data_IF_097705412006
#
_entry.id   IF_097705412006
#
_cell.length_a   1.000
_cell.length_b   1.000
_cell.length_c   1.000
_cell.angle_alpha   90.00
_cell.angle_beta   90.00
_cell.angle_gamma   90.00
#
_symmetry.space_group_name_H-M   'P 1'
#
loop_
_entity.id
_entity.type
_entity.pdbx_description
1 polymer ?
#
# COMPACT_ATOMS: atom_id res chain seq x y z
N UNK A 1 11.00 6.55 13.24
CA UNK A 1 10.84 6.68 11.60
C UNK A 1 9.33 6.57 11.86
N UNK A 2 8.73 7.21 10.79
CA UNK A 2 6.63 6.93 10.52
C UNK A 2 6.46 6.91 9.16
N UNK A 3 6.29 5.55 8.85
CA UNK A 3 6.49 5.32 7.26
C UNK A 3 4.56 4.78 7.03
N UNK A 4 4.41 5.51 5.64
CA UNK A 4 2.84 5.80 5.56
C UNK A 4 2.86 5.49 4.19
N UNK A 5 1.36 4.74 3.93
CA UNK A 5 0.63 4.17 2.67
C UNK A 5 -0.55 4.69 2.22
N UNK A 6 -1.07 5.62 1.29
CA UNK A 6 -2.20 6.03 0.66
C UNK A 6 -2.39 5.86 -0.94
N UNK A 7 -3.39 4.91 -0.75
CA UNK A 7 -4.00 4.87 -2.20
C UNK A 7 -4.65 6.03 -2.46
N UNK A 8 -4.20 6.91 -3.36
CA UNK A 8 -4.89 8.35 -3.32
C UNK A 8 -6.27 8.59 -4.74
N UNK A 9 -6.38 7.23 -5.00
CA UNK A 9 -7.53 7.25 -6.39
C UNK A 9 -7.37 8.58 -7.12
N UNK A 10 -6.31 8.76 -7.79
CA UNK A 10 -5.85 9.85 -8.78
C UNK A 10 -5.56 11.21 -8.16
N UNK A 11 -3.91 11.42 -7.30
CA UNK A 11 -3.17 12.55 -6.89
C UNK A 11 -3.71 13.70 -7.52
N UNK A 12 -3.73 14.21 -8.80
CA UNK A 12 -4.24 15.55 -8.96
C UNK A 12 -5.19 15.76 -8.47
N UNK A 13 -6.43 15.12 -8.40
CA UNK A 13 -7.51 15.08 -8.19
C UNK A 13 -8.16 15.54 -6.86
N UNK A 14 -6.66 14.46 -5.91
CA UNK A 14 -6.89 14.49 -4.13
C UNK A 14 -5.44 15.59 -4.01
N UNK A 15 -5.03 15.94 -4.88
CA UNK A 15 -3.68 16.86 -3.97
C UNK A 15 -3.93 17.89 -3.16
N UNK A 16 -4.89 18.40 -2.81
CA UNK A 16 -5.29 19.29 -1.82
C UNK A 16 -5.86 18.81 -0.58
N UNK A 17 -6.06 17.28 -0.45
CA UNK A 17 -6.36 16.31 0.70
C UNK A 17 -5.14 15.98 0.61
N UNK A 18 -4.30 15.26 0.08
CA UNK A 18 -3.08 14.89 0.24
C UNK A 18 -1.73 15.83 0.62
N UNK A 19 -1.98 17.36 0.09
CA UNK A 19 -1.29 18.30 0.85
C UNK A 19 -1.53 18.70 2.21
N UNK A 20 -3.25 18.44 2.67
CA UNK A 20 -3.15 18.76 3.89
C UNK A 20 -2.94 17.78 4.75
N UNK A 21 -2.98 16.24 4.63
CA UNK A 21 -2.24 15.30 5.67
C UNK A 21 -1.53 15.23 5.60
N UNK A 22 -0.49 15.40 4.36
CA UNK A 22 1.06 15.42 4.30
C UNK A 22 1.26 17.17 5.58
N UNK A 23 0.82 17.89 5.89
CA UNK A 23 1.00 18.88 6.58
C UNK A 23 0.35 18.73 7.66
N UNK A 24 -0.26 17.97 8.33
CA UNK A 24 -1.06 17.96 9.71
C UNK A 24 -0.54 16.35 10.26
N UNK A 25 -0.10 15.24 9.63
CA UNK A 25 0.39 14.11 9.92
C UNK A 25 2.41 14.46 9.91
N UNK A 26 2.52 14.90 8.84
CA UNK A 26 3.92 15.07 8.73
C UNK A 26 5.03 13.60 8.87
N UNK A 27 4.44 12.75 8.20
CA UNK A 27 5.36 11.27 7.90
C UNK A 27 6.69 11.02 7.53
N UNK A 28 7.54 10.70 7.85
CA UNK A 28 9.07 10.82 7.28
C UNK A 28 8.59 10.07 5.83
N UNK A 29 8.21 8.54 5.63
CA UNK A 29 8.26 7.81 3.90
C UNK A 29 6.24 8.23 3.96
N UNK A 30 6.12 8.09 2.45
CA UNK A 30 4.83 7.91 2.30
C UNK A 30 4.98 7.15 0.72
N UNK A 31 4.38 5.60 0.91
CA UNK A 31 3.71 5.38 -0.39
C UNK A 31 2.59 5.81 -0.78
N UNK A 32 3.00 6.20 -1.89
CA UNK A 32 1.14 6.31 -2.47
C UNK A 32 0.74 5.26 -3.80
N UNK A 33 -0.41 4.97 -4.26
CA UNK A 33 -0.98 3.96 -4.99
C UNK A 33 -1.67 4.75 -5.78
N UNK A 34 -2.42 4.29 -7.23
CA UNK A 34 -3.06 4.64 -8.05
C UNK A 34 -3.01 6.14 -8.26
N UNK A 35 -1.86 6.60 -8.54
CA UNK A 35 -2.09 8.10 -9.26
C UNK A 35 -2.64 8.35 -10.23
N UNK A 36 -2.98 7.93 -11.19
CA UNK A 36 -3.89 8.11 -12.40
C UNK A 36 -3.01 8.90 -13.00
N UNK A 37 -1.95 9.31 -13.00
CA UNK A 37 -1.54 10.54 -13.80
C UNK A 37 -0.18 9.99 -14.81
N UNK A 38 0.14 10.29 -15.84
CA UNK A 38 1.46 9.83 -16.52
C UNK A 38 2.71 10.56 -15.66
N UNK A 39 3.64 10.02 -16.22
CA UNK A 39 4.51 10.59 -15.45
C UNK A 39 4.93 12.05 -15.80
N UNK A 40 5.05 12.98 -16.72
CA UNK A 40 4.86 14.00 -16.54
C UNK A 40 3.85 15.04 -16.00
N UNK A 41 2.58 14.38 -15.73
CA UNK A 41 1.68 14.76 -14.73
C UNK A 41 1.65 14.79 -13.30
N UNK A 42 2.88 13.99 -12.51
CA UNK A 42 2.68 13.91 -11.45
C UNK A 42 3.07 15.51 -10.56
N UNK A 43 2.31 15.86 -9.35
CA UNK A 43 2.57 16.93 -9.46
C UNK A 43 3.38 17.47 -8.39
N UNK A 44 4.97 17.10 -8.94
CA UNK A 44 6.14 16.93 -8.27
C UNK A 44 6.22 18.71 -7.42
N UNK A 45 6.39 19.57 -8.02
CA UNK A 45 6.79 21.27 -7.98
C UNK A 45 5.74 20.99 -6.03
N UNK A 46 4.67 20.25 -6.01
CA UNK A 46 3.49 20.35 -4.99
C UNK A 46 3.71 19.71 -3.88
N UNK A 47 4.57 18.69 -4.47
CA UNK A 47 4.86 17.81 -3.22
C UNK A 47 6.24 18.57 -2.47
N UNK A 48 7.02 19.03 -3.31
CA UNK A 48 8.46 19.56 -3.13
C UNK A 48 8.34 20.83 -2.24
N UNK A 49 7.51 21.90 -2.39
CA UNK A 49 7.01 22.68 -1.60
C UNK A 49 6.67 22.40 -0.31
N UNK A 50 5.57 21.18 -0.05
CA UNK A 50 5.52 20.02 1.16
C UNK A 50 6.40 19.92 1.68
N UNK A 51 7.54 20.08 1.40
CA UNK A 51 8.59 19.47 1.91
C UNK A 51 9.16 17.86 1.97
N UNK A 52 9.17 17.59 0.62
CA UNK A 52 9.07 15.85 0.21
C UNK A 52 10.09 16.30 -0.83
N UNK A 53 10.87 15.09 -0.89
CA UNK A 53 11.45 14.69 -2.23
C UNK A 53 10.41 13.46 -3.06
N UNK A 54 10.22 13.15 -3.61
CA UNK A 54 9.55 11.68 -4.32
C UNK A 54 10.58 11.38 -5.74
N UNK A 55 10.12 10.06 -5.83
CA UNK A 55 9.96 9.02 -6.86
C UNK A 55 8.99 8.54 -7.47
N UNK A 56 8.89 8.45 -8.51
CA UNK A 56 7.67 7.77 -9.07
C UNK A 56 7.53 7.08 -10.39
N UNK A 57 6.46 5.75 -10.66
CA UNK A 57 6.45 5.73 -11.86
C UNK A 57 4.81 5.79 -11.93
N UNK A 58 4.31 6.30 -13.17
CA UNK A 58 3.24 7.14 -13.56
C UNK A 58 2.59 6.42 -15.09
N UNK A 59 1.14 5.99 -14.66
CA UNK A 59 0.54 5.61 -15.90
C UNK A 59 -0.46 6.29 -16.41
N UNK A 60 -1.00 6.65 -17.37
CA UNK A 60 -2.13 7.57 -17.52
C UNK A 60 -3.90 6.41 -17.51
N UNK A 61 -4.22 7.37 -16.78
CA UNK A 61 -5.98 6.74 -16.25
C UNK A 61 -6.03 5.18 -15.23
N UNK A 62 -4.62 5.14 -15.15
CA UNK A 62 -4.58 3.71 -14.54
C UNK A 62 -3.68 3.98 -13.22
N UNK A 63 -3.10 3.31 -12.36
CA UNK A 63 -2.22 2.54 -11.65
C UNK A 63 -1.40 3.89 -11.44
N UNK A 64 -0.37 3.45 -11.14
CA UNK A 64 0.98 4.62 -10.87
C UNK A 64 1.11 4.55 -9.11
N UNK A 65 2.77 4.65 -8.91
CA UNK A 65 2.98 4.41 -7.44
C UNK A 65 3.95 4.92 -7.10
N UNK A 66 3.96 5.81 -6.01
CA UNK A 66 4.76 6.77 -5.71
C UNK A 66 5.66 6.75 -4.39
N UNK A 67 7.26 6.88 -4.16
CA UNK A 67 7.53 7.18 -2.65
C UNK A 67 8.13 8.48 -2.31
N UNK A 68 7.33 8.99 -1.26
CA UNK A 68 8.28 10.49 -1.11
C UNK A 68 9.36 10.33 0.49
N UNK A 69 9.61 11.44 0.18
CA UNK A 69 10.32 10.98 1.71
C UNK A 69 10.68 12.91 1.91
N UNK A 70 10.45 12.74 3.33
CA UNK A 70 10.59 13.76 4.16
C UNK A 70 12.55 13.87 4.64
N UNK A 71 12.75 14.83 4.66
CA UNK A 71 14.48 14.95 5.51
C UNK A 71 15.08 13.73 5.12
N UNK A 72 14.95 12.98 4.00
CA UNK A 72 16.08 11.89 3.82
C UNK A 72 16.01 11.53 2.35
N UNK A 73 17.30 11.52 1.94
CA UNK A 73 17.41 11.20 0.06
C UNK A 73 16.71 9.33 0.27
N UNK A 74 16.36 9.58 -1.30
CA UNK A 74 15.51 8.52 -1.80
C UNK A 74 16.93 8.08 -2.72
N UNK A 75 17.15 6.72 -2.48
CA UNK A 75 17.58 5.68 -3.38
C UNK A 75 17.02 4.96 -4.00
N UNK A 76 16.69 5.22 -5.71
CA UNK A 76 15.79 4.42 -6.31
C UNK A 76 16.30 2.93 -6.63
N UNK A 77 15.65 2.47 -6.54
CA UNK A 77 16.24 0.85 -6.62
C UNK A 77 15.55 -0.26 -7.77
N UNK A 78 14.45 -0.10 -8.08
CA UNK A 78 13.82 -0.38 -9.34
C UNK A 78 12.31 0.65 -9.38
N UNK A 79 11.54 0.29 -10.47
CA UNK A 79 10.62 1.01 -10.86
C UNK A 79 9.38 0.03 -11.69
N UNK A 80 9.74 -1.36 -11.03
CA UNK A 80 9.22 -2.82 -11.74
C UNK A 80 9.04 -3.78 -10.85
N UNK A 81 8.31 -4.65 -10.90
CA UNK A 81 8.18 -5.57 -9.82
C UNK A 81 9.07 -7.11 -10.94
N UNK A 82 10.01 -7.28 -10.28
CA UNK A 82 11.13 -8.65 -10.93
C UNK A 82 9.97 -9.70 -11.56
N UNK A 83 10.86 -10.69 -12.46
CA UNK A 83 10.36 -11.72 -12.75
C UNK A 83 9.63 -11.93 -14.12
N UNK A 84 8.69 -10.60 -15.05
CA UNK A 84 7.88 -10.60 -15.79
C UNK A 84 8.14 -9.49 -16.74
N UNK A 85 9.38 -9.12 -17.99
CA UNK A 85 9.47 -7.60 -18.47
C UNK A 85 8.63 -6.97 -19.01
N UNK A 86 7.64 -8.71 -19.50
CA UNK A 86 6.53 -7.81 -20.39
C UNK A 86 5.61 -7.61 -19.80
N UNK A 87 5.37 -7.56 -18.49
CA UNK A 87 4.26 -6.44 -17.67
C UNK A 87 4.81 -5.23 -16.78
N UNK A 88 4.20 -4.17 -18.27
CA UNK A 88 4.95 -2.32 -18.33
C UNK A 88 4.01 -1.46 -17.61
N UNK A 89 2.93 -2.49 -16.04
CA UNK A 89 1.90 -1.66 -15.64
C UNK A 89 3.11 -1.37 -14.19
N UNK A 90 2.80 0.68 -13.61
CA UNK A 90 2.96 0.89 -13.20
C UNK A 90 2.28 0.80 -11.73
N UNK A 91 2.80 -0.68 -10.80
CA UNK A 91 2.05 -0.78 -10.06
C UNK A 91 3.60 -1.10 -8.63
N UNK A 92 4.94 -1.33 -8.93
CA UNK A 92 5.50 -1.48 -8.20
C UNK A 92 6.88 -0.43 -8.11
N UNK A 93 7.29 0.23 -7.55
CA UNK A 93 8.57 0.90 -7.04
C UNK A 93 9.19 0.67 -5.55
N UNK A 94 10.79 0.51 -5.82
CA UNK A 94 11.33 0.57 -4.78
C UNK A 94 12.58 1.26 -4.42
N UNK A 95 12.85 1.54 -3.05
CA UNK A 95 14.08 2.90 -2.56
C UNK A 95 14.44 2.41 -1.05
N UNK A 96 15.69 2.80 -1.37
CA UNK A 96 16.15 2.81 0.06
C UNK A 96 16.42 4.17 0.64
N UNK A 97 15.36 4.56 2.02
CA UNK A 97 15.26 5.66 2.39
C UNK A 97 16.40 5.27 3.85
N UNK A 98 16.79 5.86 4.61
CA UNK A 98 17.62 5.96 5.79
C UNK A 98 18.08 4.09 5.74
N UNK A 99 18.83 3.69 5.46
CA UNK A 99 19.12 2.62 5.07
C UNK A 99 17.55 1.17 4.88
N UNK A 100 16.43 1.52 5.33
CA UNK A 100 15.34 0.58 4.96
C UNK A 100 15.09 0.56 3.97
N UNK A 101 15.49 -0.38 3.00
CA UNK A 101 14.13 -1.02 1.75
C UNK A 101 12.82 -0.76 2.16
N UNK A 102 12.17 0.44 0.93
CA UNK A 102 10.91 0.46 1.00
C UNK A 102 10.57 -0.03 -0.15
N UNK A 103 9.52 -1.19 -0.53
CA UNK A 103 8.77 -1.41 -1.38
C UNK A 103 7.21 -1.00 -1.64
N UNK A 104 7.40 -0.21 -2.28
CA UNK A 104 5.50 0.85 -2.86
C UNK A 104 5.04 -0.48 -3.95
N UNK A 105 3.81 -1.02 -3.05
CA UNK A 105 2.95 -1.97 -4.47
C UNK A 105 1.72 -1.35 -4.55
N UNK A 106 1.23 -1.47 -5.37
CA UNK A 106 -0.36 -2.10 -5.61
C UNK A 106 -0.80 -2.79 -6.92
N UNK A 107 -1.01 -3.90 -6.16
CA UNK A 107 -1.34 -4.83 -6.20
C UNK A 107 -2.62 -5.40 -7.12
N UNK A 108 -2.83 -6.07 -8.08
CA UNK A 108 -4.24 -5.44 -9.37
C UNK A 108 -5.46 -5.92 -8.40
N UNK A 109 -6.30 -4.97 -8.47
CA UNK A 109 -7.68 -6.09 -7.91
C UNK A 109 -8.36 -7.16 -7.94
N UNK A 110 -8.05 -7.51 -9.34
CA UNK A 110 -8.69 -8.99 -10.02
C UNK A 110 -9.70 -9.41 -10.22
N UNK A 111 -10.38 -8.31 -10.26
CA UNK A 111 -12.18 -8.05 -10.89
C UNK A 111 -12.72 -8.23 -11.77
N UNK A 112 -13.63 -9.00 -12.55
CA UNK A 112 -14.07 -9.63 -11.97
C UNK A 112 -13.35 -11.31 -11.88
N UNK A 113 -13.89 -11.91 -11.02
CA UNK A 113 -13.33 -13.26 -10.65
C UNK A 113 -13.85 -14.47 -10.40
N UNK A 114 -13.89 -16.11 -11.17
CA UNK A 114 -12.66 -16.00 -12.32
C UNK A 114 -12.87 -15.37 -13.39
N UNK A 115 -11.60 -15.17 -13.57
CA UNK A 115 -11.37 -14.88 -15.21
C UNK A 115 -9.68 -14.27 -15.13
N UNK A 116 -9.68 -13.90 -16.73
CA UNK A 116 -8.07 -13.61 -16.96
C UNK A 116 -7.09 -12.27 -15.99
N UNK A 117 -8.47 -11.35 -15.34
CA UNK A 117 -7.41 -10.34 -14.62
C UNK A 117 -7.50 -11.04 -13.49
N UNK A 118 -7.95 -11.94 -12.65
CA UNK A 118 -7.91 -12.56 -11.68
C UNK A 118 -6.92 -13.25 -11.72
N UNK A 119 -6.30 -14.43 -12.61
CA UNK A 119 -5.31 -15.19 -13.00
C UNK A 119 -4.05 -14.16 -13.29
N UNK A 120 -4.01 -13.41 -13.92
CA UNK A 120 -3.16 -12.15 -13.89
C UNK A 120 -2.87 -11.54 -12.30
N UNK A 121 -3.75 -11.31 -11.40
CA UNK A 121 -3.42 -11.01 -10.25
C UNK A 121 -2.83 -11.94 -9.35
N UNK A 122 -2.76 -13.27 -9.63
CA UNK A 122 -2.41 -14.61 -8.77
C UNK A 122 -1.06 -14.64 -9.23
N UNK A 123 -0.42 -14.00 -10.82
CA UNK A 123 0.49 -14.26 -10.96
C UNK A 123 1.10 -13.40 -10.65
N UNK A 124 1.03 -12.39 -10.44
CA UNK A 124 1.34 -10.93 -9.80
C UNK A 124 2.16 -10.93 -8.59
N UNK A 125 1.11 -11.71 -7.68
CA UNK A 125 1.00 -11.88 -6.43
C UNK A 125 2.23 -13.32 -6.15
N UNK A 126 2.04 -14.01 -6.82
CA UNK A 126 3.75 -15.05 -7.01
C UNK A 126 5.37 -14.51 -7.17
N UNK A 127 4.99 -13.79 -8.11
CA UNK A 127 6.18 -12.74 -8.52
C UNK A 127 6.38 -11.76 -7.22
N UNK A 128 5.61 -11.00 -6.71
CA UNK A 128 5.60 -10.51 -5.47
C UNK A 128 6.44 -11.37 -4.02
N UNK A 129 5.99 -12.59 -4.25
CA UNK A 129 6.85 -13.67 -2.86
C UNK A 129 7.75 -14.23 -3.47
N UNK A 130 7.97 -14.46 -4.69
CA UNK A 130 9.75 -14.56 -5.13
C UNK A 130 10.40 -13.43 -4.51
N UNK A 131 10.30 -12.48 -5.06
CA UNK A 131 10.96 -10.75 -4.63
C UNK A 131 11.08 -10.62 -3.64
N UNK A 132 10.13 -10.66 -2.63
CA UNK A 132 9.77 -10.74 -1.42
C UNK A 132 11.10 -11.92 -0.33
N UNK A 133 11.04 -13.19 -1.25
CA UNK A 133 12.14 -14.00 -0.64
C UNK A 133 13.33 -13.28 -0.68
N UNK A 134 13.76 -12.99 -2.10
CA UNK A 134 14.82 -12.41 -2.07
C UNK A 134 15.71 -11.07 -1.11
N UNK A 135 14.52 -10.12 -1.04
CA UNK A 135 14.30 -9.36 -0.26
C UNK A 135 14.56 -9.68 1.63
N UNK A 136 13.97 -10.67 1.58
CA UNK A 136 14.74 -11.62 3.24
C UNK A 136 15.99 -11.46 2.85
N UNK A 137 16.27 -12.41 2.17
CA UNK A 137 17.39 -13.46 2.13
C UNK A 137 18.87 -11.90 2.08
N UNK A 138 18.82 -11.28 1.56
CA UNK A 138 19.28 -9.80 1.39
C UNK A 138 19.70 -9.32 3.03
N UNK A 139 18.97 -9.95 3.99
CA UNK A 139 19.14 -9.39 5.29
C UNK A 139 18.89 -7.53 5.45
N UNK A 140 18.76 -6.99 4.77
CA UNK A 140 17.84 -5.59 4.85
C UNK A 140 17.00 -5.07 5.39
N UNK A 141 17.03 -4.23 6.44
CA UNK A 141 15.66 -3.64 6.69
C UNK A 141 14.75 -3.63 5.54
N UNK A 142 13.51 -4.07 5.74
CA UNK A 142 12.74 -4.05 4.45
C UNK A 142 11.08 -3.71 5.04
N UNK A 143 10.74 -3.19 4.50
CA UNK A 143 8.83 -2.66 4.25
C UNK A 143 8.40 -3.27 3.18
N UNK A 144 7.45 -3.69 2.78
CA UNK A 144 6.77 -3.82 1.34
C UNK A 144 5.39 -3.23 2.47
N UNK A 145 4.86 -2.07 1.51
CA UNK A 145 3.70 -1.51 1.76
C UNK A 145 3.09 -1.16 0.68
N UNK A 146 1.62 -1.20 0.77
CA UNK A 146 0.61 -0.35 -0.34
C UNK A 146 -0.67 -1.11 -0.41
N UNK A 147 -1.19 -0.82 -1.90
CA UNK A 147 -2.54 -1.06 -1.73
C UNK A 147 -2.63 -2.63 -2.26
N UNK A 148 -2.85 -4.20 -1.27
CA UNK A 148 -2.49 -5.29 -1.82
C UNK A 148 -3.74 -6.15 -2.30
N UNK A 149 -4.88 -5.31 -2.36
CA UNK A 149 -6.18 -5.64 -2.81
C UNK A 149 -6.69 -7.02 -2.43
N UNK A 150 -6.45 -7.41 -1.19
CA UNK A 150 -6.33 -8.43 -0.34
C UNK A 150 -6.85 -8.29 1.16
N UNK A 151 -8.32 -8.89 1.23
CA UNK A 151 -8.52 -9.17 2.99
C UNK A 151 -8.09 -10.07 3.48
N UNK A 152 -7.00 -10.24 4.20
CA UNK A 152 -6.41 -11.61 4.42
C UNK A 152 -6.93 -13.02 5.21
N UNK A 153 -8.26 -11.96 6.42
CA UNK A 153 -8.98 -13.08 7.26
C UNK A 153 -10.44 -12.55 7.24
N UNK A 154 -11.43 -12.90 7.53
CA UNK A 154 -13.19 -12.27 7.94
C UNK A 154 -13.22 -11.23 8.73
N UNK A 155 -11.93 -10.88 9.55
CA UNK A 155 -11.37 -9.76 10.44
C UNK A 155 -11.21 -8.04 9.37
N UNK A 156 -11.10 -8.56 8.87
CA UNK A 156 -10.92 -7.48 7.66
C UNK A 156 -11.59 -7.11 6.35
N UNK A 157 -12.48 -7.66 6.82
CA UNK A 157 -13.71 -7.45 6.04
C UNK A 157 -15.24 -7.44 6.88
N UNK A 158 -16.19 -6.07 6.39
CA UNK A 158 -16.97 -6.01 6.57
C UNK A 158 -18.55 -7.35 6.00
N UNK A 159 -18.87 -8.00 6.97
CA UNK A 159 -20.06 -9.14 6.08
C UNK A 159 -19.16 -9.91 5.37
N UNK A 160 -18.09 -10.84 5.66
CA UNK A 160 -17.56 -11.46 5.17
C UNK A 160 -18.19 -12.28 4.05
N UNK A 161 -19.48 -13.63 4.33
CA UNK A 161 -20.62 -13.83 3.56
C UNK A 161 -20.62 -13.14 2.53
N UNK A 162 -20.71 -11.47 2.05
CA UNK A 162 -20.83 -10.90 0.92
C UNK A 162 -19.60 -10.70 0.04
N UNK A 163 -18.26 -11.52 0.52
CA UNK A 163 -16.86 -11.13 -0.29
C UNK A 163 -17.03 -12.58 -1.13
N UNK A 164 -17.14 -13.43 -0.81
CA UNK A 164 -16.80 -14.90 -0.73
C UNK A 164 -16.04 -14.97 -2.35
N UNK A 165 -16.78 -14.73 -3.22
CA UNK A 165 -16.45 -14.69 -4.64
C UNK A 165 -15.57 -13.71 -5.21
N UNK A 166 -15.21 -12.47 -4.66
CA UNK A 166 -15.24 -11.41 -4.69
C UNK A 166 -12.93 -11.64 -4.89
N UNK A 167 -12.44 -10.87 -6.11
CA UNK A 167 -11.37 -11.62 -5.89
C UNK A 167 -10.25 -10.86 -4.87
N UNK A 168 -10.81 -10.00 -4.42
CA UNK A 168 -10.16 -9.51 -3.09
C UNK A 168 -10.48 -10.68 -1.61
N UNK A 169 -11.22 -11.83 -1.87
CA UNK A 169 -11.39 -12.51 -0.65
C UNK A 169 -11.51 -13.77 -0.84
N UNK A 170 -11.23 -14.15 -2.21
CA UNK A 170 -11.26 -15.42 -2.68
C UNK A 170 -10.38 -16.52 -1.75
N UNK A 171 -10.59 -17.38 -1.70
CA UNK A 171 -9.69 -18.56 -1.17
C UNK A 171 -8.51 -18.59 -1.70
N UNK A 172 -8.27 -18.35 -3.10
CA UNK A 172 -6.89 -18.43 -3.57
C UNK A 172 -6.11 -17.17 -3.31
N UNK A 173 -6.35 -15.99 -3.58
CA UNK A 173 -5.67 -14.77 -2.71
C UNK A 173 -5.40 -14.84 -1.47
N UNK A 174 -6.34 -15.21 -0.67
CA UNK A 174 -6.08 -15.39 0.83
C UNK A 174 -4.54 -16.55 0.86
N UNK A 175 -5.11 -17.32 0.35
CA UNK A 175 -4.01 -18.08 0.27
C UNK A 175 -2.42 -17.64 -0.21
N UNK A 176 -2.51 -17.19 -1.29
CA UNK A 176 -1.08 -16.21 -1.64
C UNK A 176 -0.69 -15.25 -0.50
N UNK A 177 -1.35 -14.25 0.07
CA UNK A 177 -0.80 -13.80 0.96
C UNK A 177 -0.34 -14.55 2.91
N UNK A 178 -1.25 -15.81 3.09
CA UNK A 178 -0.27 -16.36 3.30
C UNK A 178 0.98 -17.10 3.35
N UNK A 179 0.51 -17.34 2.41
CA UNK A 179 2.18 -17.85 1.58
C UNK A 179 3.52 -16.79 1.96
N UNK A 180 2.94 -15.35 1.18
CA UNK A 180 3.74 -14.29 1.27
C UNK A 180 4.67 -14.13 2.71
N UNK A 181 3.16 -14.24 3.85
CA UNK A 181 3.70 -13.54 5.32
C UNK A 181 4.24 -14.87 5.74
N UNK A 182 4.26 -16.01 5.06
CA UNK A 182 4.68 -17.14 5.99
C UNK A 182 5.91 -17.04 5.85
N UNK A 183 6.89 -17.02 4.93
CA UNK A 183 8.10 -16.49 4.82
C UNK A 183 9.07 -15.73 5.66
N UNK A 184 8.37 -15.39 6.81
CA UNK A 184 8.59 -14.74 7.98
C UNK A 184 8.20 -12.87 8.18
N UNK A 185 7.45 -12.35 7.28
CA UNK A 185 7.38 -11.18 7.14
C UNK A 185 6.49 -11.38 8.35
N UNK A 186 6.33 -9.91 9.11
CA UNK A 186 5.46 -9.77 9.83
C UNK A 186 4.31 -8.73 9.43
N UNK A 187 3.13 -8.79 10.03
CA UNK A 187 1.62 -7.83 9.14
C UNK A 187 1.51 -6.80 10.41
N UNK A 188 2.44 -5.55 10.26
CA UNK A 188 2.53 -4.43 11.63
C UNK A 188 0.92 -4.20 12.32
N UNK A 189 -0.12 -4.44 11.44
CA UNK A 189 -1.24 -3.93 12.18
C UNK A 189 -1.46 -5.19 12.66
N UNK A 190 -1.64 -6.74 11.83
CA UNK A 190 -2.28 -7.72 13.11
C UNK A 190 -1.27 -8.15 14.22
N UNK A 191 -0.01 -7.76 14.09
CA UNK A 191 1.11 -7.38 15.54
C UNK A 191 0.32 -7.05 16.17
N UNK A 192 -0.03 -5.40 16.43
CA UNK A 192 -0.52 -4.87 17.36
C UNK A 192 -1.68 -4.87 17.47
N UNK A 193 -2.58 -5.05 16.66
CA UNK A 193 -3.83 -5.20 17.08
C UNK A 193 -4.63 -6.49 16.49
N UNK A 194 -4.37 -7.83 17.17
CA UNK A 194 -4.62 -8.94 16.76
C UNK A 194 -6.21 -9.24 16.11
N UNK A 195 -6.86 -8.68 17.23
CA UNK A 195 -8.04 -8.91 17.26
C UNK A 195 -9.65 -8.09 16.82
N UNK A 196 -8.64 -6.85 16.42
CA UNK A 196 -9.66 -5.19 16.30
C UNK A 196 -9.87 -5.53 14.88
N UNK A 197 -11.18 -5.13 14.35
CA UNK A 197 -11.96 -4.69 13.10
C UNK A 197 -11.02 -3.32 12.81
N UNK A 198 -10.13 -3.37 11.65
CA UNK A 198 -9.62 -2.38 11.37
C UNK A 198 -9.42 -2.19 9.65
N UNK A 199 -10.21 -1.23 9.42
CA UNK A 199 -10.16 -1.00 7.98
C UNK A 199 -9.90 0.11 7.11
N UNK A 200 -8.90 0.19 6.21
CA UNK A 200 -8.36 1.02 5.44
C UNK A 200 -8.96 1.85 4.14
N UNK A 201 -10.42 1.25 3.63
CA UNK A 201 -11.07 1.08 2.55
C UNK A 201 -12.64 1.63 3.05
N UNK A 202 -13.30 2.13 2.09
CA UNK A 202 -14.94 2.46 2.67
C UNK A 202 -15.38 2.70 1.26
N UNK A 203 -16.02 2.20 0.12
CA UNK A 203 -16.79 2.71 -0.79
C UNK A 203 -17.35 3.87 -1.01
N UNK A 204 -17.04 4.32 -2.12
CA UNK A 204 -18.14 5.70 -1.77
C UNK A 204 -19.70 5.84 -1.81
N UNK A 205 -20.51 4.39 -2.63
CA UNK A 205 -21.70 3.90 -2.13
C UNK A 205 -22.17 3.79 -0.93
N UNK A 206 -23.65 3.88 -1.15
CA UNK A 206 -24.52 3.34 0.24
C UNK A 206 -24.38 3.76 1.53
N UNK A 207 -23.44 4.82 1.67
CA UNK A 207 -22.67 5.03 2.93
C UNK A 207 -21.87 4.21 3.39
N UNK A 208 -20.90 4.47 2.92
CA UNK A 208 -20.18 2.38 3.22
C UNK A 208 -19.75 3.21 4.56
N UNK A 209 -19.02 4.34 4.22
CA UNK A 209 -17.94 4.78 5.85
C UNK A 209 -18.70 5.41 7.06
N UNK A 210 -20.03 6.04 6.69
CA UNK A 210 -21.09 6.21 8.05
C UNK A 210 -21.32 5.21 8.77
N UNK A 211 -21.30 4.06 8.05
CA UNK A 211 -21.69 3.04 8.97
C UNK A 211 -20.40 1.82 9.27
N UNK A 212 -19.55 2.47 8.81
CA UNK A 212 -18.08 1.55 9.07
C UNK A 212 -18.04 0.22 8.02
N UNK A 213 -18.85 -0.12 7.06
CA UNK A 213 -18.80 -0.93 6.27
C UNK A 213 -17.02 -1.01 5.62
N UNK A 214 -16.23 -1.31 5.84
CA UNK A 214 -14.50 -0.88 5.45
C UNK A 214 -14.23 -2.19 4.98
N UNK A 215 -12.96 -2.39 4.61
CA UNK A 215 -11.95 -3.29 3.90
C UNK A 215 -10.47 -2.88 4.47
N UNK A 216 -10.02 -4.13 5.00
CA UNK A 216 -8.47 -4.24 5.27
C UNK A 216 -7.65 -4.22 3.98
N UNK A 217 -7.13 -3.84 3.11
CA UNK A 217 -7.13 -3.92 1.95
C UNK A 217 -5.22 -3.32 1.52
N UNK A 218 -4.50 -2.45 2.62
CA UNK A 218 -3.65 -1.66 2.38
C UNK A 218 -3.10 -2.65 3.60
N UNK A 219 -1.44 -3.04 3.36
CA UNK A 219 -0.80 -3.49 4.48
C UNK A 219 0.79 -3.30 4.58
N UNK A 220 0.91 -3.51 5.84
CA UNK A 220 2.73 -3.28 5.92
C UNK A 220 2.89 -4.50 6.32
N UNK A 221 4.08 -4.88 5.51
CA UNK A 221 4.77 -6.24 5.86
C UNK A 221 5.94 -6.12 6.17
N UNK A 222 6.83 -6.17 7.01
CA UNK A 222 7.79 -5.95 8.03
C UNK A 222 8.97 -6.87 7.95
N UNK A 223 10.48 -7.17 7.68
CA UNK A 223 11.02 -8.07 7.96
C UNK A 223 11.37 -8.31 9.26
N UNK A 224 12.00 -9.44 9.42
CA UNK A 224 11.78 -9.80 11.43
C UNK A 224 12.84 -8.69 12.03
N UNK A 225 13.57 -7.72 11.19
CA UNK A 225 14.72 -6.49 11.96
C UNK A 225 14.02 -5.43 12.31
N UNK A 226 12.56 -5.48 11.60
CA UNK A 226 12.48 -4.10 11.39
C UNK A 226 11.07 -4.34 12.14
N UNK A 227 10.29 -5.66 12.52
CA UNK A 227 9.32 -6.39 13.43
C UNK A 227 9.50 -6.00 14.53
N UNK A 228 11.14 -6.10 15.14
CA UNK A 228 11.17 -5.71 16.77
C UNK A 228 11.08 -4.43 16.71
N UNK A 229 10.89 -3.31 15.68
CA UNK A 229 11.47 -1.82 15.94
C UNK A 229 9.97 -1.06 15.95
N UNK A 230 8.66 -1.95 15.66
CA UNK A 230 7.49 -1.74 15.37
C UNK A 230 7.30 -1.31 16.77
N UNK A 231 6.71 0.24 17.08
CA UNK A 231 6.25 0.99 17.91
C UNK A 231 4.81 1.30 18.15
N UNK A 232 4.18 1.56 17.15
CA UNK A 232 2.70 2.14 16.77
C UNK A 232 2.46 1.41 14.81
N UNK A 233 1.23 1.47 14.89
CA UNK A 233 0.68 1.86 13.61
C UNK A 233 -1.10 2.49 14.07
N UNK A 234 -1.58 3.20 13.05
CA UNK A 234 -2.84 3.62 13.06
C UNK A 234 -3.19 3.56 11.44
N UNK A 235 -4.55 3.55 11.55
CA UNK A 235 -5.59 4.58 10.36
C UNK A 235 -5.80 5.96 10.08
N UNK A 236 -5.66 6.53 9.48
CA UNK A 236 -6.07 8.17 9.74
C UNK A 236 -7.43 8.35 9.38
N UNK A 237 -8.45 7.69 9.97
CA UNK A 237 -10.20 7.08 8.98
C UNK A 237 -10.70 8.58 8.88
N UNK A 238 -10.40 9.91 9.30
CA UNK A 238 -10.58 10.71 9.44
C UNK A 238 -10.65 11.57 8.38
N UNK A 239 -9.29 10.81 7.63
CA UNK A 239 -9.53 11.55 5.88
C UNK A 239 -10.58 11.14 5.54
N UNK A 240 -11.08 9.80 5.65
CA UNK A 240 -11.87 9.36 4.62
C UNK A 240 -12.92 10.05 4.57
N UNK A 241 -13.76 10.71 5.68
CA UNK A 241 -14.44 12.12 6.09
C UNK A 241 -14.33 13.20 5.41
N UNK A 242 -13.35 13.37 4.92
CA UNK A 242 -13.00 14.90 4.23
C UNK A 242 -13.55 14.70 2.72
N UNK A 243 -13.61 16.05 1.90
CA UNK A 243 -14.48 16.65 0.69
C UNK A 243 -13.41 16.36 -0.22
N UNK A 244 -13.75 15.73 -1.16
CA UNK A 244 -13.29 15.24 -2.06
C UNK A 244 -12.10 13.95 -1.77
N UNK A 245 -12.29 13.56 -0.96
CA UNK A 245 -10.84 12.56 -0.65
C UNK A 245 -10.97 11.21 -1.58
N UNK A 246 -10.34 10.20 -1.14
CA UNK A 246 -9.87 9.09 -1.50
C UNK A 246 -10.88 7.89 -1.13
N UNK A 247 -10.96 7.12 -1.59
CA UNK A 247 -12.35 5.97 -0.71
C UNK A 247 -11.28 4.79 0.07
N UNK A 248 -9.50 4.87 -0.04
CA UNK A 248 -9.45 4.58 1.21
C UNK A 248 -8.49 5.88 2.10
N UNK A 249 -8.25 5.49 3.50
CA UNK A 249 -7.82 6.13 4.35
C UNK A 249 -5.81 6.09 4.48
N UNK A 250 -5.21 7.03 4.47
CA UNK A 250 -3.82 6.63 4.84
C UNK A 250 -3.66 5.63 6.23
N UNK A 251 -2.55 5.03 6.01
CA UNK A 251 -2.20 4.02 6.99
C UNK A 251 -0.51 4.33 7.06
N UNK A 252 -0.10 4.09 8.52
CA UNK A 252 1.13 4.19 9.29
C UNK A 252 1.52 3.33 9.93
N UNK A 253 2.70 3.20 10.13
CA UNK A 253 3.67 2.86 11.10
C UNK A 253 4.55 3.73 11.92
N UNK A 254 5.10 3.26 13.03
CA UNK A 254 6.37 3.82 13.63
C UNK A 254 7.05 2.93 14.17
N UNK A 255 8.20 2.93 13.62
CA UNK A 255 9.58 2.62 13.92
C UNK A 255 10.43 3.15 14.72
N UNK A 256 10.96 2.54 15.77
CA UNK A 256 12.05 2.74 16.77
C UNK A 256 13.14 3.64 16.13
N UNK A 257 14.22 4.19 16.88
CA UNK A 257 15.20 4.43 16.14
C UNK A 257 16.10 3.19 16.47
N UNK A 258 17.03 2.78 15.57
CA UNK A 258 18.34 2.18 16.25
C UNK A 258 19.11 1.97 17.54
#
# INVERSE_FOLDING_TARGET
MKIATYNVNGVNGRLPVLLRWLGETKPDVVCLQELKAPEEKFPEQAIQDAGYAAIWHGQKSWNGVAILARNHGISEVCRVLPGDPEDLHSRYIEAVINGIVVGCLYLPNGNPAPGPKFDYKLRWFERLTLHAAELLASGKPTVLTGDYNVMPAEIDVYKPERWVDDALFRPEVRAAFKTLAAQGWTDAIRKLYPEENIYTFWDYFRNAYGRDAGLRIDHFLLSPNLSSRLTGANVDRHVRGWEKTSDHAPVWIELADE
#
